data_IF_983271964911
#
_entry.id   IF_983271964911
#
_cell.length_a   1.000
_cell.length_b   1.000
_cell.length_c   1.000
_cell.angle_alpha   90.00
_cell.angle_beta   90.00
_cell.angle_gamma   90.00
#
_symmetry.space_group_name_H-M   'P 1'
#
loop_
_entity.id
_entity.type
_entity.pdbx_description
1 polymer ?
#
# COMPACT_ATOMS: atom_id res chain seq x y z
N UNK A 1 -12.32 5.08 15.18
CA UNK A 1 -12.06 5.68 13.84
C UNK A 1 -12.34 3.94 12.99
N UNK A 2 -12.02 4.18 11.75
CA UNK A 2 -12.26 2.98 10.70
C UNK A 2 -11.05 3.75 9.80
N UNK A 3 -10.64 2.51 8.95
CA UNK A 3 -10.35 2.69 7.50
C UNK A 3 -11.28 2.50 6.75
N UNK A 4 -11.02 4.04 6.19
CA UNK A 4 -12.46 3.93 4.77
C UNK A 4 -11.90 3.31 4.17
N UNK A 5 -10.64 3.41 3.32
CA UNK A 5 -10.20 2.96 2.00
C UNK A 5 -8.48 2.35 2.62
N UNK A 6 -8.15 1.01 1.49
CA UNK A 6 -7.00 0.92 1.55
C UNK A 6 -6.74 1.09 -0.05
N UNK A 7 -5.53 1.54 -0.04
CA UNK A 7 -4.90 2.21 -1.67
C UNK A 7 -3.86 1.42 -2.06
N UNK A 8 -4.13 0.48 -2.84
CA UNK A 8 -3.07 -0.25 -3.68
C UNK A 8 -3.30 0.02 -5.00
N UNK A 9 -1.92 -0.12 -5.64
CA UNK A 9 -1.39 0.56 -7.05
C UNK A 9 -0.76 0.04 -7.85
N UNK A 10 -0.80 -0.29 -9.64
CA UNK A 10 -0.04 -0.99 -9.85
C UNK A 10 -0.22 -0.32 -11.36
N UNK A 11 0.82 -0.49 -12.44
CA UNK A 11 0.68 -0.43 -14.17
C UNK A 11 -0.03 -1.55 -14.88
N UNK A 12 -0.39 -1.83 -15.92
CA UNK A 12 -0.88 -3.14 -16.32
C UNK A 12 -0.12 -4.31 -16.64
N UNK A 13 1.00 -4.23 -15.75
CA UNK A 13 1.84 -5.27 -15.82
C UNK A 13 1.32 -6.16 -15.49
N UNK A 14 0.81 -7.36 -16.19
CA UNK A 14 0.41 -8.91 -14.95
C UNK A 14 1.50 -9.23 -13.59
N UNK A 15 2.34 -8.93 -13.54
CA UNK A 15 3.39 -9.52 -12.58
C UNK A 15 2.75 -8.85 -11.25
N UNK A 16 1.56 -7.58 -11.41
CA UNK A 16 1.23 -7.03 -10.19
C UNK A 16 0.20 -6.86 -10.31
N UNK A 17 -0.72 -6.62 -11.73
CA UNK A 17 -2.09 -6.45 -11.67
C UNK A 17 -2.66 -7.27 -11.46
N UNK A 18 -2.28 -8.46 -12.00
CA UNK A 18 -2.80 -10.15 -11.65
C UNK A 18 -3.59 -10.50 -10.08
N UNK A 19 -2.50 -9.78 -9.29
CA UNK A 19 -3.10 -9.37 -7.83
C UNK A 19 -4.36 -9.03 -7.30
N UNK A 20 -4.70 -7.99 -8.23
CA UNK A 20 -5.57 -7.00 -7.76
C UNK A 20 -6.97 -7.53 -7.00
N UNK A 21 -7.69 -8.88 -7.55
CA UNK A 21 -9.01 -9.42 -7.50
C UNK A 21 -8.41 -9.98 -5.99
N UNK A 22 -7.58 -10.99 -5.43
CA UNK A 22 -7.68 -11.59 -4.77
C UNK A 22 -7.19 -10.87 -3.44
N UNK A 23 -6.43 -9.93 -3.35
CA UNK A 23 -5.83 -8.44 -2.75
C UNK A 23 -7.44 -7.90 -1.94
N UNK A 24 -7.82 -7.11 -3.09
CA UNK A 24 -9.33 -6.41 -3.30
C UNK A 24 -10.32 -7.62 -1.92
N UNK A 25 -10.25 -8.50 -2.74
CA UNK A 25 -11.59 -9.74 -2.31
C UNK A 25 -11.36 -9.59 -0.66
N UNK A 26 -9.68 -9.86 -0.52
CA UNK A 26 -9.21 -10.13 1.45
C UNK A 26 -9.36 -9.11 2.08
N UNK A 27 -9.08 -7.46 1.74
CA UNK A 27 -9.21 -6.47 2.51
C UNK A 27 -10.93 -6.63 2.62
N UNK A 28 -11.89 -6.77 1.24
CA UNK A 28 -12.84 -6.37 2.09
C UNK A 28 -13.68 -7.67 2.57
N UNK A 29 -13.20 -8.87 2.73
CA UNK A 29 -13.40 -10.06 3.66
C UNK A 29 -13.16 -9.32 5.39
N UNK A 30 -11.89 -8.93 5.37
CA UNK A 30 -11.30 -7.97 6.54
C UNK A 30 -12.79 -6.80 6.84
N UNK A 31 -13.49 -6.36 6.27
CA UNK A 31 -14.42 -5.29 6.05
C UNK A 31 -14.16 -3.74 5.17
N UNK A 32 -13.35 -3.78 4.47
CA UNK A 32 -12.36 -2.53 4.26
C UNK A 32 -12.46 -2.66 2.61
N UNK A 33 -12.76 -1.75 2.26
CA UNK A 33 -12.84 -1.44 1.02
C UNK A 33 -11.54 -1.01 0.30
N UNK A 34 -11.15 -1.46 -1.08
CA UNK A 34 -10.23 -1.10 -1.65
C UNK A 34 -10.55 0.18 -2.66
N UNK A 35 -9.32 0.90 -3.00
CA UNK A 35 -9.18 2.01 -3.93
C UNK A 35 -7.66 1.65 -5.04
N UNK A 36 -8.39 1.37 -5.66
CA UNK A 36 -6.95 0.69 -6.65
C UNK A 36 -6.89 1.34 -7.32
N UNK A 37 -6.00 2.33 -7.63
CA UNK A 37 -4.88 3.24 -8.71
C UNK A 37 -4.08 2.35 -9.75
N UNK A 38 -4.71 2.26 -11.32
CA UNK A 38 -3.78 1.51 -12.42
C UNK A 38 -3.88 2.73 -13.72
N UNK A 39 -2.45 2.31 -13.56
CA UNK A 39 -1.56 3.02 -14.92
C UNK A 39 -1.82 2.56 -16.01
N UNK A 40 -2.53 3.14 -16.81
CA UNK A 40 -2.98 2.37 -17.60
C UNK A 40 -3.12 3.54 -19.22
N UNK A 41 -3.66 2.81 -20.19
CA UNK A 41 -3.93 3.81 -21.28
C UNK A 41 -5.18 4.53 -21.47
N UNK A 42 -6.29 4.58 -20.24
CA UNK A 42 -7.37 5.44 -20.13
C UNK A 42 -7.04 5.81 -18.95
N UNK A 43 -8.19 7.05 -18.90
CA UNK A 43 -8.62 7.58 -18.01
C UNK A 43 -10.25 7.22 -17.38
N UNK A 44 -10.50 6.07 -16.47
CA UNK A 44 -11.70 5.98 -15.79
C UNK A 44 -11.83 5.35 -14.46
N UNK A 45 -13.30 5.58 -14.18
CA UNK A 45 -13.26 6.07 -12.78
C UNK A 45 -14.99 4.04 -12.55
N UNK A 46 -14.19 2.97 -12.05
CA UNK A 46 -15.47 2.00 -11.95
C UNK A 46 -15.26 1.07 -10.91
N UNK A 47 -16.50 1.43 -10.00
CA UNK A 47 -17.04 1.03 -9.34
C UNK A 47 -17.60 -0.81 -8.74
N UNK A 48 -17.04 -1.59 -8.41
CA UNK A 48 -17.17 -3.16 -7.90
C UNK A 48 -17.71 -3.28 -6.78
N UNK A 49 -17.87 -4.39 -6.44
CA UNK A 49 -17.56 -4.94 -5.34
C UNK A 49 -16.90 -4.73 -3.89
N UNK A 50 -15.64 -4.99 -4.55
CA UNK A 50 -14.11 -4.55 -4.10
C UNK A 50 -14.19 -2.94 -3.30
N UNK A 51 -14.35 -2.01 -4.08
CA UNK A 51 -14.52 -0.83 -3.96
C UNK A 51 -14.71 0.45 -5.12
N UNK A 52 -13.37 0.95 -5.59
CA UNK A 52 -13.07 1.82 -6.69
C UNK A 52 -11.92 1.24 -7.72
N UNK A 53 -11.61 1.32 -8.83
CA UNK A 53 -11.02 1.11 -9.57
C UNK A 53 -10.64 2.22 -10.35
N UNK A 54 -9.62 3.09 -9.91
CA UNK A 54 -9.37 4.63 -10.89
C UNK A 54 -8.27 4.16 -11.69
N UNK A 55 -8.42 4.06 -13.00
CA UNK A 55 -7.98 4.10 -13.97
C UNK A 55 -7.17 5.72 -14.39
N UNK A 56 -5.20 5.41 -14.45
CA UNK A 56 -5.47 7.06 -14.48
C UNK A 56 -4.15 6.47 -16.23
N UNK A 57 -4.58 7.90 -16.99
CA UNK A 57 -3.54 7.53 -17.93
C UNK A 57 -2.25 7.71 -17.79
N UNK A 58 -1.47 6.80 -18.66
CA UNK A 58 0.55 7.30 -17.97
C UNK A 58 0.67 8.42 -19.10
N UNK A 59 1.98 8.49 -18.04
CA UNK A 59 2.60 9.76 -18.36
C UNK A 59 3.84 9.12 -19.45
N UNK A 60 4.06 9.53 -20.66
CA UNK A 60 5.01 9.40 -21.52
C UNK A 60 6.65 9.75 -21.40
N UNK A 61 6.79 10.48 -20.08
CA UNK A 61 8.14 10.87 -19.71
C UNK A 61 8.46 10.02 -18.42
N UNK A 62 8.08 9.01 -17.80
CA UNK A 62 8.67 8.49 -16.88
C UNK A 62 7.65 7.13 -16.98
N UNK A 63 8.61 5.93 -16.21
CA UNK A 63 7.97 4.41 -16.81
C UNK A 63 6.57 4.68 -15.68
N UNK A 64 5.81 3.83 -16.21
CA UNK A 64 4.41 2.98 -15.86
C UNK A 64 4.69 2.51 -14.66
N UNK A 65 5.69 1.87 -14.12
CA UNK A 65 6.20 1.17 -12.67
C UNK A 65 6.19 2.25 -11.91
N UNK A 66 7.38 3.24 -12.08
CA UNK A 66 7.67 4.00 -11.50
C UNK A 66 5.96 5.10 -11.27
N UNK A 67 5.49 5.28 -12.15
CA UNK A 67 3.64 6.11 -12.02
C UNK A 67 3.47 4.98 -11.00
N UNK A 68 2.92 3.99 -11.31
CA UNK A 68 2.43 3.55 -10.02
C UNK A 68 2.55 3.13 -8.74
N UNK A 69 4.01 3.30 -8.83
CA UNK A 69 4.89 3.45 -6.98
C UNK A 69 4.26 4.39 -6.72
N UNK A 70 4.29 5.95 -7.09
CA UNK A 70 4.56 7.35 -6.42
C UNK A 70 2.67 7.86 -6.34
N UNK A 71 1.79 6.93 -7.35
CA UNK A 71 0.24 7.17 -7.31
C UNK A 71 0.01 7.23 -5.95
N UNK A 72 0.41 6.13 -5.23
CA UNK A 72 -0.39 5.63 -3.83
C UNK A 72 -0.13 6.96 -3.02
N UNK A 73 1.37 7.54 -2.75
CA UNK A 73 1.76 9.05 -2.26
C UNK A 73 0.11 10.08 -2.47
N UNK A 74 0.04 10.12 -3.74
CA UNK A 74 -0.65 10.61 -4.62
C UNK A 74 -2.28 10.97 -4.03
N UNK A 75 -2.58 9.88 -3.97
CA UNK A 75 -3.85 8.84 -3.94
C UNK A 75 -4.52 10.08 -2.67
N UNK A 76 -4.94 10.69 -1.87
CA UNK A 76 -5.04 11.56 -0.68
C UNK A 76 -5.59 13.04 -1.48
N UNK A 77 -5.00 13.11 -2.92
CA UNK A 77 -6.31 13.99 -4.14
C UNK A 77 -7.52 13.57 -4.60
N UNK A 78 -7.35 12.14 -4.64
CA UNK A 78 -8.38 11.49 -5.07
C UNK A 78 -9.46 11.02 -3.99
N UNK A 79 -8.85 10.51 -2.99
CA UNK A 79 -10.30 10.52 -1.92
C UNK A 79 -9.72 10.74 -0.46
N UNK A 80 -11.32 11.22 -0.16
CA UNK A 80 -11.17 11.82 1.14
C UNK A 80 -11.44 10.53 1.99
N UNK A 81 -11.24 10.71 3.53
CA UNK A 81 -11.28 9.94 4.47
C UNK A 81 -9.66 9.31 5.61
N UNK A 82 -9.98 8.18 6.44
CA UNK A 82 -8.51 7.61 6.58
C UNK A 82 -8.62 6.32 5.84
N UNK A 83 -7.28 6.86 5.45
CA UNK A 83 -6.45 5.99 3.91
C UNK A 83 -5.87 5.01 4.46
N UNK A 84 -5.46 3.50 4.09
CA UNK A 84 -3.87 3.09 4.63
C UNK A 84 -3.48 2.48 3.05
N UNK A 85 -2.25 3.09 3.04
CA UNK A 85 -1.31 2.65 1.91
C UNK A 85 -0.87 1.12 1.89
N UNK A 86 -0.77 0.47 0.92
CA UNK A 86 -0.31 -0.96 1.04
C UNK A 86 0.07 -1.35 -0.44
N UNK A 87 0.71 -2.36 -0.64
CA UNK A 87 1.51 -2.63 -1.53
C UNK A 87 0.44 -3.88 -2.31
N UNK A 88 0.16 -4.25 -3.88
CA UNK A 88 -0.72 -4.61 -4.27
C UNK A 88 -0.40 -5.88 -4.33
N UNK A 89 1.00 -6.54 -3.83
CA UNK A 89 1.21 -7.85 -3.74
C UNK A 89 1.55 -8.53 -2.39
N UNK A 90 0.54 -7.93 -1.47
CA UNK A 90 0.45 -7.72 0.00
C UNK A 90 -0.71 -8.30 0.10
N UNK A 91 -0.80 -9.44 0.74
CA UNK A 91 -2.25 -10.26 0.92
C UNK A 91 -1.99 -10.29 2.54
N UNK A 92 -3.45 -9.17 2.94
CA UNK A 92 -3.79 -9.34 4.65
C UNK A 92 -4.05 -10.65 5.12
N UNK A 93 -4.22 -10.78 5.88
CA UNK A 93 -4.48 -11.93 6.67
C UNK A 93 -5.11 -11.79 8.43
N UNK A 94 -4.53 -10.81 8.88
CA UNK A 94 -5.04 -10.71 10.45
C UNK A 94 -5.84 -9.26 10.31
N UNK A 95 -6.97 -9.27 10.25
CA UNK A 95 -7.92 -8.00 10.69
C UNK A 95 -7.53 -7.15 11.84
N UNK A 96 -7.38 -8.15 12.71
CA UNK A 96 -7.30 -7.03 14.06
C UNK A 96 -5.73 -6.33 14.11
N UNK A 97 -4.44 -6.80 13.48
CA UNK A 97 -3.42 -5.94 13.20
C UNK A 97 -3.47 -4.72 12.51
N UNK A 98 -4.65 -4.50 11.68
CA UNK A 98 -5.19 -3.47 11.01
C UNK A 98 -5.80 -2.32 11.92
N UNK A 99 -6.59 -2.97 12.72
CA UNK A 99 -7.19 -2.10 13.35
C UNK A 99 -6.51 -1.57 15.00
N UNK A 100 -5.43 -2.80 15.24
CA UNK A 100 -5.04 -2.59 16.92
C UNK A 100 -4.61 -1.07 16.95
N UNK A 101 -4.57 -0.23 16.23
CA UNK A 101 -3.69 1.27 16.37
C UNK A 101 -4.83 2.54 15.23
N UNK A 102 -5.85 1.67 15.52
CA UNK A 102 -7.53 3.17 15.30
C UNK A 102 -7.25 3.63 16.48
N UNK A 103 -7.32 3.54 17.66
CA UNK A 103 -7.49 4.77 18.52
C UNK A 103 -6.13 5.68 18.84
N UNK A 104 -5.25 5.17 18.29
CA UNK A 104 -4.25 6.00 18.39
C UNK A 104 -3.85 7.16 16.94
N UNK A 105 -5.09 6.47 16.00
CA UNK A 105 -5.10 7.85 14.84
C UNK A 105 -5.76 9.05 15.49
N UNK A 106 -5.18 9.80 15.16
CA UNK A 106 -5.97 11.77 15.26
C UNK A 106 -5.95 12.41 14.23
N UNK A 107 -6.41 13.84 14.29
CA UNK A 107 -7.16 14.73 13.28
C UNK A 107 -5.75 14.80 12.40
N UNK A 108 -4.33 14.71 12.90
CA UNK A 108 -3.38 15.33 12.49
C UNK A 108 -2.13 14.28 12.78
N UNK A 109 -2.06 13.29 12.81
CA UNK A 109 -1.27 12.12 12.59
C UNK A 109 -0.86 11.37 11.84
N UNK A 110 0.03 10.48 11.68
CA UNK A 110 0.26 9.64 10.28
C UNK A 110 0.68 8.50 11.28
N UNK A 111 0.59 7.03 11.02
CA UNK A 111 1.05 5.88 11.89
C UNK A 111 1.53 4.54 10.90
N UNK A 112 2.91 5.16 10.86
CA UNK A 112 3.60 3.36 10.19
C UNK A 112 3.55 2.39 11.05
N UNK A 113 3.07 1.60 10.34
CA UNK A 113 2.79 0.05 10.96
C UNK A 113 4.38 -0.34 10.91
N UNK A 114 5.40 -0.09 10.26
CA UNK A 114 6.76 -0.66 10.16
C UNK A 114 7.61 -0.12 9.69
N UNK A 115 7.93 0.61 10.68
CA UNK A 115 9.17 1.24 11.12
C UNK A 115 10.50 0.71 11.14
N UNK A 116 11.59 1.14 10.49
CA UNK A 116 12.61 0.06 10.36
C UNK A 116 12.94 -1.47 9.75
N UNK A 117 11.82 -1.44 9.09
CA UNK A 117 12.27 -2.86 8.58
C UNK A 117 13.53 -3.45 7.94
N UNK A 118 14.23 -2.93 8.06
CA UNK A 118 15.59 -3.33 7.24
C UNK A 118 16.79 -2.97 8.26
N UNK A 119 16.73 -2.79 9.36
CA UNK A 119 17.51 -1.71 10.09
C UNK A 119 17.32 -0.36 10.35
N UNK A 120 18.48 0.74 10.10
CA UNK A 120 18.65 1.89 10.36
C UNK A 120 18.68 2.69 8.88
N UNK A 121 17.84 1.90 7.86
CA UNK A 121 17.80 2.80 6.74
C UNK A 121 16.84 4.04 6.73
N UNK A 122 17.09 4.72 6.10
CA UNK A 122 16.52 6.05 6.20
C UNK A 122 15.19 6.37 4.99
N UNK A 123 13.93 5.18 5.38
CA UNK A 123 12.80 5.05 4.53
C UNK A 123 11.69 4.63 5.15
N UNK A 124 10.42 4.62 5.08
CA UNK A 124 9.40 3.97 5.39
C UNK A 124 9.08 3.53 4.38
N UNK A 125 9.09 2.01 4.59
CA UNK A 125 7.77 1.02 3.55
C UNK A 125 6.24 1.43 3.85
N UNK A 126 6.09 1.29 2.14
CA UNK A 126 4.44 1.45 1.87
C UNK A 126 3.86 0.63 2.91
N UNK A 127 3.89 -0.63 2.95
CA UNK A 127 3.22 -1.22 3.86
C UNK A 127 3.13 -1.26 5.17
N UNK A 128 2.41 -0.51 5.86
CA UNK A 128 1.35 0.14 5.62
C UNK A 128 1.43 1.70 6.52
N UNK A 129 0.78 2.10 6.00
CA UNK A 129 0.85 3.78 6.64
C UNK A 129 -0.73 4.26 6.07
N UNK A 130 -1.09 4.81 8.02
CA UNK A 130 -2.40 5.21 7.36
C UNK A 130 -2.37 6.53 8.15
N UNK A 131 -3.09 7.40 7.68
CA UNK A 131 -3.47 8.75 8.22
C UNK A 131 -4.95 9.12 7.45
N UNK A 132 -5.30 10.37 8.31
CA UNK A 132 -6.23 11.20 7.06
C UNK A 132 -5.89 11.57 6.14
N UNK A 133 -6.52 11.38 4.86
CA UNK A 133 -6.18 11.74 3.17
C UNK A 133 -5.46 14.07 3.58
N UNK A 134 -6.36 14.16 4.28
CA UNK A 134 -6.16 15.74 4.37
C UNK A 134 -3.95 16.03 5.20
N UNK A 135 -4.02 14.99 6.04
CA UNK A 135 -2.56 15.12 6.60
C UNK A 135 -1.68 14.87 5.14
N UNK A 136 -2.03 13.71 4.61
CA UNK A 136 -0.99 13.48 3.67
C UNK A 136 -1.00 14.28 2.35
N UNK A 137 -1.59 15.54 1.79
CA UNK A 137 -2.01 16.06 1.60
C UNK A 137 -1.29 16.93 1.76
N UNK A 138 -0.98 17.55 3.30
CA UNK A 138 -0.54 18.53 3.96
C UNK A 138 1.43 18.37 4.29
N UNK A 139 1.39 17.04 4.49
CA UNK A 139 2.55 16.56 4.96
C UNK A 139 3.36 16.24 3.73
N UNK A 140 2.84 15.81 2.75
CA UNK A 140 3.89 15.69 1.56
C UNK A 140 3.62 16.53 0.59
N UNK A 141 3.08 17.67 0.71
CA UNK A 141 3.74 18.99 0.24
C UNK A 141 2.92 19.07 -1.07
N UNK A 142 1.87 18.21 -2.04
CA UNK A 142 0.85 18.16 -2.89
C UNK A 142 -0.21 18.76 -2.93
N UNK A 143 -0.23 19.98 -2.00
CA UNK A 143 -1.57 20.46 -2.82
C UNK A 143 -1.81 21.31 -3.73
N UNK A 144 -1.11 21.66 -4.16
CA UNK A 144 -0.88 22.60 -5.58
C UNK A 144 -0.33 21.78 -6.49
N UNK A 145 0.37 20.11 -6.95
CA UNK A 145 0.60 20.02 -7.84
C UNK A 145 -0.41 19.21 -8.17
N UNK A 146 -0.31 18.91 -9.21
CA UNK A 146 -0.87 18.02 -10.46
C UNK A 146 -0.09 16.24 -10.36
N UNK A 147 -0.62 15.45 -11.00
CA UNK A 147 -0.02 14.08 -11.20
C UNK A 147 1.46 13.95 -11.82
N UNK A 148 1.43 15.06 -13.01
CA UNK A 148 2.86 14.88 -13.63
C UNK A 148 3.86 15.89 -13.48
N UNK A 149 3.35 16.68 -12.26
CA UNK A 149 4.34 17.82 -12.04
C UNK A 149 4.76 16.98 -10.56
N UNK A 150 4.04 16.23 -9.82
CA UNK A 150 4.46 15.03 -9.15
C UNK A 150 5.30 14.10 -9.27
N UNK A 151 5.14 13.33 -10.63
CA UNK A 151 5.71 12.35 -11.37
C UNK A 151 7.48 13.04 -11.60
N UNK A 152 7.15 14.11 -12.23
CA UNK A 152 8.57 15.09 -12.35
C UNK A 152 9.31 15.35 -11.35
N UNK A 153 8.64 15.95 -10.52
CA UNK A 153 9.55 16.55 -8.97
C UNK A 153 9.89 15.13 -8.42
N UNK A 154 9.58 13.67 -8.36
CA UNK A 154 9.94 13.12 -7.58
C UNK A 154 11.18 11.88 -8.51
N UNK A 155 10.67 12.01 -9.85
CA UNK A 155 11.84 11.75 -11.12
C UNK A 155 13.06 12.46 -10.93
N UNK A 156 12.67 13.83 -10.78
CA UNK A 156 14.10 14.61 -11.23
C UNK A 156 15.39 14.86 -9.25
N UNK A 157 14.15 14.62 -8.26
CA UNK A 157 14.80 14.00 -7.18
C UNK A 157 15.66 12.98 -6.64
N UNK A 158 15.06 12.06 -6.93
CA UNK A 158 15.49 10.19 -6.87
C UNK A 158 15.59 9.35 -7.97
N UNK A 159 15.53 9.56 -8.93
CA UNK A 159 15.16 8.68 -10.24
C UNK A 159 14.16 7.86 -10.32
N UNK A 160 14.15 7.18 -10.70
CA UNK A 160 12.86 5.86 -11.20
C UNK A 160 13.43 4.94 -10.04
N UNK A 161 13.95 5.02 -9.48
CA UNK A 161 14.29 3.71 -8.15
C UNK A 161 12.67 2.92 -7.20
N UNK A 162 13.07 1.57 -7.49
CA UNK A 162 12.27 1.20 -6.89
C UNK A 162 11.57 1.43 -5.13
N UNK A 163 12.57 2.22 -4.75
CA UNK A 163 12.29 3.00 -3.35
C UNK A 163 11.69 4.51 -3.34
N UNK A 164 11.97 4.76 -4.64
CA UNK A 164 11.68 6.48 -4.19
C UNK A 164 10.54 6.64 -3.38
N UNK A 165 9.35 6.20 -3.60
CA UNK A 165 8.43 6.38 -2.73
C UNK A 165 8.29 6.24 -1.52
N UNK A 166 9.24 5.40 -0.83
CA UNK A 166 9.59 5.30 0.63
C UNK A 166 10.53 6.44 0.60
N UNK A 167 11.42 6.47 -0.02
CA UNK A 167 12.74 7.60 0.41
C UNK A 167 12.41 9.09 0.44
N UNK A 168 10.86 9.33 -0.64
CA UNK A 168 10.43 10.54 -0.63
C UNK A 168 9.50 11.04 0.87
N UNK A 169 9.03 9.92 1.56
CA UNK A 169 7.95 9.78 2.64
C UNK A 169 8.75 9.66 3.36
N UNK A 170 9.76 9.36 3.71
CA UNK A 170 10.92 9.38 4.52
C UNK A 170 10.84 10.96 4.97
N UNK A 171 11.83 11.38 3.73
CA UNK A 171 12.04 12.54 3.42
C UNK A 171 11.53 13.78 4.30
N UNK A 172 10.17 13.79 3.50
CA UNK A 172 9.01 14.66 3.77
C UNK A 172 8.59 14.76 5.52
N UNK A 173 8.49 13.41 5.85
CA UNK A 173 7.88 13.20 7.28
C UNK A 173 9.08 13.44 7.99
N UNK A 174 10.62 13.82 8.09
CA UNK A 174 11.21 14.20 8.95
C UNK A 174 11.03 15.58 9.28
N UNK A 175 10.23 16.46 8.61
CA UNK A 175 9.69 18.07 8.73
C UNK A 175 8.67 17.79 9.77
N UNK A 176 7.93 16.49 10.20
CA UNK A 176 7.10 16.66 10.67
C UNK A 176 6.56 15.07 11.91
N UNK A 177 7.74 15.34 12.18
CA UNK A 177 8.48 13.96 13.23
C UNK A 177 7.29 13.71 14.29
N UNK A 178 7.48 15.05 15.16
CA UNK A 178 6.02 15.01 15.96
C UNK A 178 4.70 14.43 15.84
N UNK A 179 4.86 14.28 14.55
CA UNK A 179 3.07 13.71 14.22
C UNK A 179 2.92 12.39 13.85
N UNK A 180 4.64 11.90 13.66
CA UNK A 180 4.58 10.17 13.37
C UNK A 180 4.05 9.01 14.67
N UNK A 181 3.45 8.49 14.37
CA UNK A 181 3.19 6.95 15.10
C UNK A 181 4.21 6.11 14.57
N UNK A 182 5.06 6.13 14.92
CA UNK A 182 6.42 4.96 14.13
C UNK A 182 6.04 3.44 15.08
N UNK A 183 5.49 2.37 14.61
CA UNK A 183 5.11 1.15 14.90
C UNK A 183 6.43 0.15 14.78
N UNK A 184 7.07 -0.80 15.54
CA UNK A 184 7.82 -1.85 15.30
C UNK A 184 7.25 -3.06 14.66
N UNK A 185 7.73 -3.49 13.23
CA UNK A 185 6.23 -4.96 12.87
C UNK A 185 7.72 -5.93 13.32
N UNK A 186 6.61 -7.06 13.70
CA UNK A 186 7.63 -8.35 13.63
C UNK A 186 7.29 -9.19 12.38
N UNK A 187 8.77 -9.18 11.65
CA UNK A 187 8.44 -9.76 10.61
C UNK A 187 8.94 -11.64 10.65
N UNK A 188 8.62 -11.90 11.19
CA UNK A 188 8.41 -13.49 11.72
C UNK A 188 7.27 -13.95 11.84
N UNK A 189 5.96 -13.14 11.56
CA UNK A 189 4.49 -12.91 11.67
C UNK A 189 4.02 -12.62 9.82
N UNK A 190 4.88 -12.83 8.96
CA UNK A 190 4.66 -12.34 7.72
C UNK A 190 5.14 -13.86 7.02
N UNK A 191 4.20 -14.23 6.23
CA UNK A 191 4.78 -15.54 4.77
C UNK A 191 5.20 -14.93 3.78
N UNK A 192 7.01 -14.35 3.82
CA UNK A 192 7.64 -13.65 2.83
C UNK A 192 7.76 -14.55 1.94
N UNK A 193 7.76 -13.86 0.65
CA UNK A 193 8.61 -14.34 -0.64
C UNK A 193 9.68 -14.54 -1.10
N UNK A 194 10.61 -14.38 -0.42
CA UNK A 194 11.76 -15.01 -0.04
C UNK A 194 12.31 -15.91 0.76
N UNK A 195 11.47 -16.42 1.49
CA UNK A 195 11.22 -17.54 2.15
C UNK A 195 9.60 -17.84 2.75
N UNK A 196 9.37 -18.84 0.90
CA UNK A 196 7.80 -19.02 1.49
C UNK A 196 7.36 -20.50 2.20
N UNK A 197 7.23 -20.20 4.00
CA UNK A 197 7.74 -20.96 4.65
C UNK A 197 6.56 -20.87 6.06
N UNK A 198 5.43 -21.42 6.00
CA UNK A 198 4.41 -21.37 7.10
C UNK A 198 3.80 -22.54 7.84
N UNK A 199 3.46 -22.47 8.76
CA UNK A 199 2.38 -23.33 9.73
C UNK A 199 1.00 -23.53 9.36
N UNK A 200 0.02 -24.32 8.79
CA UNK A 200 -1.18 -23.89 8.92
C UNK A 200 -1.38 -23.65 9.84
N UNK A 201 -1.29 -24.18 10.82
CA UNK A 201 -1.71 -24.34 12.74
C UNK A 201 -1.77 -22.56 13.32
N UNK A 202 -0.58 -22.24 12.61
CA UNK A 202 -0.31 -20.56 13.25
C UNK A 202 -1.04 -19.68 12.14
N UNK A 203 -1.41 -19.97 10.90
CA UNK A 203 -2.25 -19.21 9.66
C UNK A 203 -3.81 -19.34 10.26
N UNK A 204 -4.35 -20.00 10.08
CA UNK A 204 -5.86 -20.48 10.86
C UNK A 204 -6.09 -19.54 12.21
N UNK A 205 -5.00 -19.66 13.06
CA UNK A 205 -4.90 -19.33 14.54
C UNK A 205 -4.99 -17.62 14.30
N UNK A 206 -4.29 -16.69 12.93
CA UNK A 206 -4.35 -15.46 12.84
C UNK A 206 -2.77 -15.17 13.64
N UNK A 207 -1.92 -15.90 13.51
CA UNK A 207 -0.50 -15.78 13.79
C UNK A 207 0.02 -15.00 12.87
N UNK A 208 -0.32 -14.89 11.84
CA UNK A 208 0.30 -14.19 10.62
C UNK A 208 -0.46 -13.39 10.25
N UNK A 209 0.25 -11.74 10.11
CA UNK A 209 -0.15 -10.34 9.62
C UNK A 209 -0.64 -10.58 8.23
N UNK A 210 0.46 -10.74 7.49
CA UNK A 210 0.63 -10.83 5.60
C UNK A 210 0.89 -11.87 5.43
N UNK A 211 0.84 -12.02 4.12
CA UNK A 211 2.09 -12.55 2.73
C UNK A 211 2.12 -11.46 2.00
N UNK A 212 3.52 -11.23 1.61
CA UNK A 212 4.33 -10.62 0.73
C UNK A 212 4.66 -11.97 -0.60
N UNK A 213 3.51 -11.80 -1.53
CA UNK A 213 2.94 -13.16 -2.12
C UNK A 213 4.40 -13.11 -3.44
N UNK A 214 4.05 -14.49 -3.43
CA UNK A 214 4.94 -15.15 -5.01
C UNK A 214 4.54 -14.49 -6.07
N UNK A 215 5.19 -14.12 -7.12
CA UNK A 215 5.26 -13.72 -8.11
C UNK A 215 5.93 -13.82 -9.84
N UNK A 216 5.25 -13.79 -10.70
CA UNK A 216 3.63 -13.59 -10.84
C UNK A 216 3.11 -14.35 -10.43
N UNK A 217 1.38 -13.97 -10.24
CA UNK A 217 0.47 -14.60 -9.50
C UNK A 217 0.10 -15.70 -10.21
N UNK A 218 0.05 -15.35 -11.68
CA UNK A 218 -0.03 -16.82 -12.52
C UNK A 218 0.41 -18.15 -12.54
N UNK A 219 1.79 -17.78 -12.17
CA UNK A 219 3.38 -19.11 -11.65
C UNK A 219 2.72 -20.03 -10.80
N UNK A 220 2.50 -19.03 -9.53
CA UNK A 220 2.57 -19.25 -7.70
C UNK A 220 1.00 -19.53 -8.02
N UNK A 221 -0.13 -19.90 -7.94
CA UNK A 221 -1.42 -19.44 -8.13
C UNK A 221 -1.96 -20.62 -6.96
N UNK A 222 -1.53 -21.53 -7.28
CA UNK A 222 -1.67 -23.07 -5.98
C UNK A 222 -1.11 -22.76 -4.83
N UNK A 223 0.05 -21.98 -4.75
CA UNK A 223 0.95 -21.85 -3.78
C UNK A 223 -0.27 -20.62 -2.76
N UNK A 224 -0.37 -19.65 -3.26
CA UNK A 224 -1.48 -18.71 -2.91
C UNK A 224 -2.55 -19.11 -2.73
N UNK A 225 -3.51 -19.59 -3.62
CA UNK A 225 -4.61 -20.24 -3.29
C UNK A 225 -4.91 -21.00 -1.94
N UNK A 226 -3.23 -21.76 -1.41
CA UNK A 226 -3.71 -22.89 -0.17
C UNK A 226 -3.50 -21.86 0.96
N UNK A 227 -2.53 -20.22 1.13
CA UNK A 227 -3.29 -19.37 1.98
C UNK A 227 -4.50 -18.63 2.33
N UNK A 228 -5.18 -18.46 0.82
CA UNK A 228 -6.72 -17.73 0.95
C UNK A 228 -7.60 -18.87 0.96
N UNK A 229 -7.36 -20.42 1.06
CA UNK A 229 -7.98 -21.23 1.66
C UNK A 229 -8.36 -21.58 2.75
N UNK A 230 -6.66 -21.34 3.76
CA UNK A 230 -7.09 -21.31 5.11
C UNK A 230 -7.18 -20.11 5.63
N UNK A 231 -6.82 -18.81 5.16
CA UNK A 231 -7.72 -17.46 5.97
C UNK A 231 -8.94 -17.43 5.86
N UNK A 232 -10.06 -17.32 6.51
CA UNK A 232 -11.55 -17.14 6.39
C UNK A 232 -11.99 -16.38 7.14
#
# INVERSE_FOLDING_TARGET
MKIDYVIISSDDNPMYKDFYPIVAQRWLDLGIKTYYLNISDTDEIIENEYGIIHKIKSLDFVSTGFQSQVVRLFSSKFIKGNIMMSDIDMLPINGEYYNQYLNELTDDNVIIYSGQPYGAVPYYPMCYVLSNSKNFIKYLEIEDMDFSEYCKMLSDKYGEAWNTDENFMYDEFQNHIDKLVVKKRDFKRRVDRGNWNYYIELLKDGYYIDSHMLRPYSDYKMEIDCILHEVK
#
